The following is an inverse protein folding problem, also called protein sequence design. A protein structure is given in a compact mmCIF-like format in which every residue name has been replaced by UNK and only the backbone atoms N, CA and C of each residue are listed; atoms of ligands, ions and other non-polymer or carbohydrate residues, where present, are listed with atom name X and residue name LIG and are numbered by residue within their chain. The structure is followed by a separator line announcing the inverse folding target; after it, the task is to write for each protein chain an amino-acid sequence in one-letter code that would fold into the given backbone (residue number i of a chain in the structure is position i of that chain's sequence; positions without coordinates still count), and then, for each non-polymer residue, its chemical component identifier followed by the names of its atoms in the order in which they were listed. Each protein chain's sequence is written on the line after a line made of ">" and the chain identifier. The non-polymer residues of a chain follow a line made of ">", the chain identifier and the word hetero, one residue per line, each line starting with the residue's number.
data_IF_062695407444
#
_entry.id   IF_062695407444
#
_cell.length_a   1.000
_cell.length_b   1.000
_cell.length_c   1.000
_cell.angle_alpha   90.00
_cell.angle_beta   90.00
_cell.angle_gamma   90.00
#
_symmetry.space_group_name_H-M   'P 1'
#
loop_
_entity.id
_entity.type
_entity.pdbx_description
1 polymer ?
#
# COMPACT_ATOMS: atom_id res chain seq x y z
N UNK A 1 5.74 -13.21 0.32
CA UNK A 1 4.73 -11.54 -0.42
C UNK A 1 5.41 -10.31 0.08
N UNK A 2 5.28 -10.54 1.40
CA UNK A 2 5.26 -9.32 1.94
C UNK A 2 7.29 -8.32 1.37
N UNK A 3 7.91 -9.13 1.41
CA UNK A 3 9.33 -8.60 0.48
C UNK A 3 8.84 -8.06 -0.75
N UNK A 4 8.06 -8.49 -1.68
CA UNK A 4 7.41 -8.13 -2.97
C UNK A 4 6.67 -6.55 -2.98
N UNK A 5 5.84 -7.05 -1.85
CA UNK A 5 4.88 -5.58 -1.49
C UNK A 5 5.80 -4.39 -1.19
N UNK A 6 6.49 -4.56 -0.58
CA UNK A 6 7.95 -3.36 -0.52
C UNK A 6 8.76 -3.15 -1.23
N UNK A 7 8.87 -3.84 -2.25
CA UNK A 7 9.60 -3.54 -3.35
C UNK A 7 8.89 -2.08 -4.24
N UNK A 8 9.98 -1.47 -5.28
CA UNK A 8 9.59 -0.40 -5.77
C UNK A 8 8.33 -0.77 -6.91
N UNK A 9 8.04 -2.31 -7.48
CA UNK A 9 7.47 -2.86 -8.37
C UNK A 9 5.90 -3.11 -7.85
N UNK A 10 6.20 -4.21 -6.17
CA UNK A 10 5.12 -4.67 -5.75
C UNK A 10 4.36 -3.15 -5.07
N UNK A 11 5.31 -1.90 -4.81
CA UNK A 11 3.85 -0.62 -4.47
C UNK A 11 3.25 -0.11 -5.64
N UNK A 12 4.16 0.08 -6.89
CA UNK A 12 3.42 0.40 -8.19
C UNK A 12 1.47 -0.63 -8.30
N UNK A 13 2.35 -1.87 -8.24
CA UNK A 13 1.18 -2.81 -8.61
C UNK A 13 0.28 -2.73 -7.57
N UNK A 14 0.50 -2.44 -6.23
CA UNK A 14 -0.54 -2.05 -5.06
C UNK A 14 -1.29 -0.85 -5.59
N UNK A 15 -0.60 0.40 -5.88
CA UNK A 15 -1.13 1.47 -6.44
C UNK A 15 -2.57 1.46 -7.21
N UNK A 16 -1.91 0.67 -8.32
CA UNK A 16 -2.64 0.37 -9.48
C UNK A 16 -3.47 0.12 -9.28
N UNK A 17 -3.88 -1.39 -8.34
CA UNK A 17 -4.74 -2.03 -7.96
C UNK A 17 -5.86 -1.63 -7.16
N UNK A 18 -5.01 -0.73 -5.83
CA UNK A 18 -5.81 -0.28 -5.44
C UNK A 18 -6.24 1.46 -5.24
N UNK A 19 -5.48 2.26 -5.74
CA UNK A 19 -5.93 2.99 -6.29
C UNK A 19 -6.56 3.77 -7.52
N UNK A 20 -6.31 2.70 -8.38
CA UNK A 20 -6.85 2.85 -10.11
C UNK A 20 -7.17 2.35 -10.29
N UNK A 21 -8.30 1.51 -9.39
CA UNK A 21 -9.02 -0.05 -9.78
C UNK A 21 -8.44 -0.78 -10.87
N UNK A 22 -7.02 -0.78 -11.10
CA UNK A 22 -6.74 -1.76 -11.67
C UNK A 22 -6.83 -3.48 -11.66
N UNK A 23 -7.43 -4.30 -12.20
CA UNK A 23 -8.01 -5.58 -12.10
C UNK A 23 -6.52 -6.59 -12.75
N UNK A 24 -6.50 -7.34 -11.77
CA UNK A 24 -6.00 -8.71 -12.02
C UNK A 24 -6.32 -9.67 -13.15
N UNK A 25 -8.21 -9.60 -13.21
CA UNK A 25 -8.59 -10.34 -13.90
C UNK A 25 -10.46 -9.88 -14.34
N UNK A 26 -10.60 -10.27 -15.06
CA UNK A 26 -12.19 -10.11 -15.65
C UNK A 26 -13.13 -10.30 -14.83
N UNK A 27 -12.70 -10.69 -13.80
CA UNK A 27 -13.95 -11.82 -12.75
C UNK A 27 -13.05 -12.45 -11.16
N UNK A 28 -13.72 -12.14 -10.50
CA UNK A 28 -13.24 -12.27 -8.65
C UNK A 28 -12.84 -13.56 -8.84
N UNK A 29 -13.80 -14.94 -9.01
CA UNK A 29 -13.57 -16.43 -9.24
C UNK A 29 -12.15 -16.34 -10.13
N UNK A 30 -11.56 -15.76 -11.07
CA UNK A 30 -10.51 -16.04 -11.96
C UNK A 30 -9.21 -15.85 -10.97
N UNK A 31 -8.98 -14.81 -9.84
CA UNK A 31 -8.14 -14.50 -8.88
C UNK A 31 -7.43 -16.18 -8.75
N UNK A 32 -6.18 -15.85 -8.65
CA UNK A 32 -5.44 -16.71 -8.45
C UNK A 32 -5.42 -16.63 -6.63
N UNK A 33 -4.69 -17.58 -5.81
CA UNK A 33 -4.12 -17.40 -4.29
C UNK A 33 -2.92 -16.65 -4.06
N UNK A 34 -2.05 -16.40 -5.08
CA UNK A 34 -1.28 -15.19 -5.45
C UNK A 34 -1.51 -14.06 -5.60
N UNK A 35 -2.69 -13.50 -6.01
CA UNK A 35 -3.40 -12.27 -6.70
C UNK A 35 -3.87 -11.89 -5.37
N UNK A 36 -4.30 -12.84 -4.40
CA UNK A 36 -5.45 -12.71 -3.35
C UNK A 36 -4.73 -12.07 -2.53
N UNK A 37 -3.57 -13.41 -2.20
CA UNK A 37 -2.22 -12.72 -0.95
C UNK A 37 -2.08 -11.60 -1.26
N UNK A 38 -1.93 -11.45 -2.22
CA UNK A 38 -0.61 -10.01 -2.53
C UNK A 38 -1.48 -8.69 -2.08
N UNK A 39 -3.07 -8.92 -2.85
CA UNK A 39 -3.76 -7.68 -2.17
C UNK A 39 -4.10 -7.32 -0.82
N UNK A 40 -4.41 -8.99 -0.60
CA UNK A 40 -4.20 -8.66 1.58
C UNK A 40 -2.92 -7.93 1.70
N UNK A 41 -1.88 -8.43 1.34
CA UNK A 41 -0.35 -7.83 2.12
C UNK A 41 -0.02 -6.42 1.70
N UNK A 42 -0.79 -6.39 0.48
CA UNK A 42 -0.82 -4.83 -0.14
C UNK A 42 -1.62 -4.03 0.85
N UNK A 43 -2.92 -4.07 0.83
CA UNK A 43 -3.70 -3.39 1.87
C UNK A 43 -3.60 -3.36 2.66
N UNK A 44 -2.47 -4.17 3.50
CA UNK A 44 -2.30 -4.44 4.94
C UNK A 44 -1.17 -3.51 5.65
N UNK A 45 -0.64 -3.02 4.39
CA UNK A 45 0.86 -2.48 4.74
C UNK A 45 0.82 -1.34 4.02
N UNK A 46 -0.59 -0.50 3.51
CA UNK A 46 -0.97 0.91 3.44
C UNK A 46 -1.62 1.16 4.67
N UNK A 47 -2.79 0.25 5.41
CA UNK A 47 -3.50 0.14 6.56
C UNK A 47 -2.10 0.58 7.74
N UNK A 48 -0.65 0.07 7.66
CA UNK A 48 -0.01 0.24 8.59
C UNK A 48 0.96 1.99 8.08
N UNK A 49 1.49 2.07 7.52
CA UNK A 49 1.80 3.29 6.61
C UNK A 49 0.49 4.93 7.19
N UNK A 50 -0.49 4.10 6.98
CA UNK A 50 -1.55 5.18 7.28
C UNK A 50 -1.41 5.33 8.70
N UNK A 51 -0.96 4.88 10.12
CA UNK A 51 -0.89 4.10 10.86
C UNK A 51 -0.38 6.17 11.57
N UNK A 52 -0.59 6.54 12.49
CA UNK A 52 -0.12 8.28 12.95
C UNK A 52 1.78 7.50 13.70
N UNK A 53 2.70 7.84 12.76
CA UNK A 53 3.72 7.25 13.89
C UNK A 53 3.76 7.92 14.79
N UNK A 54 4.13 6.99 15.98
CA UNK A 54 4.39 7.73 17.34
C UNK A 54 5.76 9.18 17.20
N UNK A 55 6.44 8.77 16.25
CA UNK A 55 7.92 9.77 16.10
C UNK A 55 8.00 11.21 15.40
N UNK A 56 6.75 11.57 14.91
CA UNK A 56 6.33 12.03 14.10
C UNK A 56 5.79 13.90 14.19
N UNK A 57 5.51 14.28 15.34
CA UNK A 57 5.20 15.23 15.43
C UNK A 57 6.18 16.77 15.11
N UNK A 58 6.71 16.60 14.07
CA UNK A 58 7.45 17.73 13.82
C UNK A 58 6.89 18.83 14.04
N UNK A 59 6.83 19.95 15.34
CA UNK A 59 6.66 21.35 15.15
C UNK A 59 7.28 22.16 14.35
N UNK A 60 6.87 22.81 13.30
CA UNK A 60 7.29 23.67 12.73
C UNK A 60 7.40 24.73 13.67
N UNK A 61 8.20 25.21 14.30
CA UNK A 61 8.45 26.90 14.91
C UNK A 61 8.76 27.75 13.52
N UNK A 62 7.63 28.29 13.47
CA UNK A 62 8.15 29.54 12.74
C UNK A 62 8.89 31.05 13.52
N UNK A 63 9.90 30.98 13.88
CA UNK A 63 10.64 32.14 14.81
C UNK A 63 10.32 33.27 13.43
N UNK A 64 9.33 34.32 13.69
CA UNK A 64 9.88 35.75 13.03
C UNK A 64 10.90 36.77 13.52
N UNK A 65 11.73 37.13 12.82
CA UNK A 65 12.99 38.29 13.52
C UNK A 65 12.43 39.64 13.53
#
# INVERSE_FOLDING_TARGET
>A
MENFVRSPEGLELAALCIDYKYKFTGRIQDLTRDQINFLMAALSYRIEQTKPSEAGMRKIIITED
#
